data_IF_172588325068
#
_entry.id   IF_172588325068
#
_cell.length_a   1.000
_cell.length_b   1.000
_cell.length_c   1.000
_cell.angle_alpha   90.00
_cell.angle_beta   90.00
_cell.angle_gamma   90.00
#
_symmetry.space_group_name_H-M   'P 1'
#
loop_
_entity.id
_entity.type
_entity.pdbx_description
1 polymer ?
#
# COMPACT_ATOMS: atom_id res chain seq x y z
N UNK A 1 -2.75 33.51 33.17
CA UNK A 1 -2.67 32.22 33.14
C UNK A 1 -2.62 31.44 32.37
N UNK A 2 -2.05 31.09 31.48
CA UNK A 2 -2.81 30.27 29.66
C UNK A 2 -3.01 28.68 30.71
N UNK A 3 -3.96 28.42 30.64
CA UNK A 3 -4.04 26.95 30.55
C UNK A 3 -2.73 26.18 29.40
N UNK A 4 -2.42 25.09 29.75
CA UNK A 4 -1.70 24.29 29.08
C UNK A 4 -2.98 23.19 28.97
N UNK A 5 -3.45 23.50 27.27
CA UNK A 5 -4.16 23.14 26.51
C UNK A 5 -4.13 21.24 27.03
N UNK A 6 -5.03 20.39 27.34
CA UNK A 6 -4.42 18.90 27.19
C UNK A 6 -4.98 18.62 26.22
N UNK A 7 -3.38 18.13 25.46
CA UNK A 7 -3.16 17.84 24.71
C UNK A 7 -4.09 16.38 24.13
N UNK A 8 -4.88 15.89 23.05
CA UNK A 8 -5.77 14.50 22.75
C UNK A 8 -4.38 13.27 22.45
N UNK A 9 -5.27 12.29 23.00
CA UNK A 9 -4.25 11.38 22.31
C UNK A 9 -4.59 11.74 21.02
N UNK A 10 -5.29 11.55 20.25
CA UNK A 10 -5.68 12.10 18.84
C UNK A 10 -4.14 12.89 18.26
N UNK A 11 -4.31 14.16 18.73
CA UNK A 11 -3.26 15.25 18.31
C UNK A 11 -1.70 14.93 18.54
N UNK A 12 -1.67 13.94 19.78
CA UNK A 12 0.08 13.62 19.94
C UNK A 12 -0.19 12.16 18.90
N UNK A 13 -0.84 11.94 18.60
CA UNK A 13 -0.93 10.81 17.41
C UNK A 13 -0.36 11.53 16.11
N UNK A 14 -1.09 12.41 15.93
CA UNK A 14 -1.06 13.52 14.72
C UNK A 14 -0.22 13.77 14.35
N UNK A 15 0.74 14.29 15.62
CA UNK A 15 2.05 14.73 15.49
C UNK A 15 3.15 13.95 15.30
N UNK A 16 3.08 12.99 16.26
CA UNK A 16 3.99 12.05 15.78
C UNK A 16 3.88 11.01 14.37
N UNK A 17 3.06 10.96 13.68
CA UNK A 17 2.82 10.53 12.58
C UNK A 17 3.14 11.27 11.31
N UNK A 18 3.10 12.64 11.42
CA UNK A 18 3.34 13.97 10.40
C UNK A 18 5.06 14.28 10.72
N UNK A 19 6.04 13.70 12.02
CA UNK A 19 7.57 13.55 12.44
C UNK A 19 8.11 12.80 11.68
N UNK A 20 6.74 11.52 11.63
CA UNK A 20 7.58 10.05 11.08
C UNK A 20 7.74 10.40 9.04
N UNK A 21 6.68 11.50 8.65
CA UNK A 21 6.55 11.34 7.70
C UNK A 21 7.32 12.28 6.62
N UNK A 22 7.97 13.65 7.90
CA UNK A 22 8.74 14.74 7.71
C UNK A 22 10.46 13.89 7.56
N UNK A 23 10.43 12.94 8.16
CA UNK A 23 11.74 11.81 8.66
C UNK A 23 11.73 10.94 7.49
N UNK A 24 11.08 10.55 6.54
CA UNK A 24 10.92 9.43 5.89
C UNK A 24 11.01 10.28 4.25
N UNK A 25 10.81 11.69 4.16
CA UNK A 25 10.66 12.91 3.32
C UNK A 25 12.45 13.31 3.27
N UNK A 26 12.67 13.33 4.37
CA UNK A 26 14.22 13.58 4.76
C UNK A 26 15.17 12.25 4.27
N UNK A 27 14.98 11.30 4.92
CA UNK A 27 15.74 10.40 3.95
C UNK A 27 15.53 10.17 2.38
N UNK A 28 15.00 10.87 1.95
CA UNK A 28 14.34 10.07 0.58
C UNK A 28 15.62 11.01 0.19
N UNK A 29 15.42 12.25 0.27
CA UNK A 29 16.55 13.28 -0.31
C UNK A 29 17.87 13.19 0.55
N UNK A 30 18.23 12.41 1.48
CA UNK A 30 19.29 12.31 1.97
C UNK A 30 19.71 10.92 2.88
N UNK A 31 19.58 9.81 1.89
CA UNK A 31 19.39 8.27 2.74
C UNK A 31 20.67 8.21 3.71
N UNK A 32 20.50 8.19 4.90
CA UNK A 32 22.03 8.01 5.59
C UNK A 32 20.58 7.16 7.02
N UNK A 33 21.63 6.04 7.24
CA UNK A 33 20.60 5.40 8.84
C UNK A 33 19.76 4.11 7.41
N UNK A 34 18.89 3.82 8.57
CA UNK A 34 17.50 2.90 8.43
C UNK A 34 16.51 4.32 7.91
N UNK A 35 15.57 3.47 7.09
CA UNK A 35 14.33 4.10 6.73
C UNK A 35 13.41 4.43 7.49
N UNK A 36 12.86 5.47 8.10
CA UNK A 36 11.95 5.25 9.42
C UNK A 36 10.47 5.24 8.92
N UNK A 37 10.09 4.61 7.56
CA UNK A 37 8.97 3.96 7.52
C UNK A 37 9.36 2.66 6.60
N UNK A 38 8.92 1.51 6.60
CA UNK A 38 9.11 0.66 5.80
C UNK A 38 7.94 0.28 5.09
N UNK A 39 8.31 0.35 3.60
CA UNK A 39 7.02 -0.29 2.36
C UNK A 39 5.64 -1.31 3.04
N UNK A 40 6.43 -2.39 4.00
CA UNK A 40 5.52 -2.85 4.58
C UNK A 40 4.27 -2.08 5.81
N UNK A 41 5.22 -1.05 6.20
CA UNK A 41 4.42 -0.39 7.48
C UNK A 41 3.36 0.41 6.13
N UNK A 42 3.77 1.36 5.75
CA UNK A 42 2.40 1.53 4.75
C UNK A 42 1.54 1.24 4.08
N UNK A 43 2.11 -0.29 3.70
CA UNK A 43 1.00 -1.31 3.40
C UNK A 43 0.26 -1.43 4.55
N UNK A 44 0.61 -1.84 5.90
CA UNK A 44 -0.29 -2.47 6.97
C UNK A 44 -1.31 -1.00 7.51
N UNK A 45 -0.29 0.13 7.54
CA UNK A 45 -1.31 1.48 7.80
C UNK A 45 -2.57 1.72 6.40
N UNK A 46 -2.67 1.47 5.11
CA UNK A 46 -3.69 1.70 4.09
C UNK A 46 -4.64 0.57 4.86
N UNK A 47 -4.37 -0.65 4.58
CA UNK A 47 -5.18 -1.82 5.45
C UNK A 47 -5.65 -1.60 6.14
N UNK A 48 -5.19 -0.71 7.41
CA UNK A 48 -6.06 -0.46 9.03
C UNK A 48 -7.23 0.59 8.81
N UNK A 49 -6.78 1.92 7.60
CA UNK A 49 -7.36 2.77 7.11
C UNK A 49 -8.68 2.65 6.49
N UNK A 50 -8.65 1.79 5.58
CA UNK A 50 -9.70 0.67 4.79
C UNK A 50 -10.31 -0.01 5.20
N UNK A 51 -10.19 -0.42 6.95
CA UNK A 51 -10.72 -1.46 7.53
C UNK A 51 -11.82 -0.76 8.35
N UNK A 52 -11.72 0.45 8.35
CA UNK A 52 -11.98 1.82 9.28
C UNK A 52 -13.62 1.40 9.12
N UNK A 53 -14.34 1.32 10.03
CA UNK A 53 -15.74 1.59 10.09
C UNK A 53 -16.53 3.16 10.55
N UNK A 54 -17.25 3.27 9.92
CA UNK A 54 -17.51 4.85 10.63
C UNK A 54 -18.59 4.50 11.97
N UNK A 55 -18.23 5.66 12.96
CA UNK A 55 -18.49 5.26 13.76
C UNK A 55 -20.04 6.01 14.28
N UNK A 56 -21.07 5.83 14.24
CA UNK A 56 -22.65 6.51 14.82
C UNK A 56 -22.15 6.83 16.30
N UNK A 57 -22.93 8.68 15.78
CA UNK A 57 -23.20 9.43 16.85
C UNK A 57 -23.63 8.72 17.71
N UNK A 58 -23.54 8.97 19.09
CA UNK A 58 -24.03 8.38 20.22
C UNK A 58 -25.19 9.59 19.99
N UNK A 59 -26.64 8.78 19.96
CA UNK A 59 -27.91 9.38 20.40
C UNK A 59 -28.07 10.10 21.68
N UNK A 60 -27.89 11.02 22.17
CA UNK A 60 -27.99 11.81 23.26
C UNK A 60 -29.11 12.49 22.84
N UNK A 61 -30.15 11.15 23.70
CA UNK A 61 -32.24 12.16 23.60
C UNK A 61 -32.38 13.48 23.86
N UNK A 62 -32.90 14.10 22.82
CA UNK A 62 -33.33 15.19 22.35
C UNK A 62 -32.09 15.92 22.00
N UNK A 63 -30.79 15.56 21.19
CA UNK A 63 -29.78 16.61 21.48
C UNK A 63 -29.07 16.35 19.58
N UNK A 64 -29.48 15.41 19.02
CA UNK A 64 -29.92 14.97 18.06
C UNK A 64 -30.95 14.11 16.80
N UNK A 65 -31.09 14.62 16.31
CA UNK A 65 -31.80 13.90 15.23
C UNK A 65 -32.36 12.88 14.30
N UNK A 66 -32.53 11.58 14.34
CA UNK A 66 -32.20 10.50 13.12
C UNK A 66 -31.74 11.04 11.94
N UNK A 67 -32.35 11.76 11.42
CA UNK A 67 -31.68 12.77 10.25
C UNK A 67 -30.73 13.02 10.22
N UNK A 68 -29.76 14.05 11.53
CA UNK A 68 -28.34 14.21 11.90
C UNK A 68 -27.62 12.96 11.92
N UNK A 69 -27.93 12.46 12.50
CA UNK A 69 -27.02 10.96 12.70
C UNK A 69 -26.92 10.09 11.58
N UNK A 70 -27.78 10.12 10.45
CA UNK A 70 -27.64 9.66 9.43
C UNK A 70 -27.03 10.22 8.56
N UNK A 71 -26.96 11.45 8.33
CA UNK A 71 -26.11 12.52 7.88
C UNK A 71 -24.84 12.60 8.12
N UNK A 72 -24.56 12.65 9.95
CA UNK A 72 -23.01 11.98 10.13
C UNK A 72 -22.82 10.85 9.48
N UNK A 73 -23.12 9.70 9.78
CA UNK A 73 -22.84 8.43 8.95
C UNK A 73 -22.38 8.50 7.73
N UNK A 74 -23.33 9.30 6.85
CA UNK A 74 -22.79 8.84 5.32
C UNK A 74 -22.01 10.04 5.23
N UNK A 75 -21.57 10.54 6.08
CA UNK A 75 -19.98 12.10 5.37
C UNK A 75 -19.22 11.33 5.91
N UNK A 76 -18.84 10.62 7.66
CA UNK A 76 -17.47 9.83 7.62
C UNK A 76 -17.40 8.43 6.69
N UNK A 77 -18.67 8.11 5.76
CA UNK A 77 -18.11 7.10 4.82
C UNK A 77 -17.72 8.13 3.79
N UNK A 78 -18.67 9.09 2.94
CA UNK A 78 -18.14 9.80 2.13
C UNK A 78 -16.47 10.41 2.21
N UNK A 79 -16.06 10.49 3.23
CA UNK A 79 -15.02 10.88 3.85
C UNK A 79 -13.73 9.43 3.66
N UNK A 80 -14.05 8.35 3.92
CA UNK A 80 -13.59 7.17 4.17
C UNK A 80 -13.34 6.71 2.76
N UNK A 81 -14.11 6.76 1.82
CA UNK A 81 -14.11 6.80 0.51
C UNK A 81 -13.11 7.75 -0.54
N UNK A 82 -13.51 8.76 -0.33
CA UNK A 82 -12.64 10.03 -0.42
C UNK A 82 -11.27 9.95 -0.43
N UNK A 83 -10.87 9.09 0.86
CA UNK A 83 -9.06 8.83 1.34
C UNK A 83 -8.94 7.76 0.61
N UNK A 84 -9.75 6.50 0.32
CA UNK A 84 -9.36 5.15 -0.30
C UNK A 84 -8.98 5.56 -1.90
N UNK A 85 -10.14 6.67 -2.42
CA UNK A 85 -9.92 6.78 -4.39
C UNK A 85 -8.25 8.12 -3.97
N UNK A 86 -8.40 8.88 -2.90
CA UNK A 86 -6.94 9.74 -3.12
C UNK A 86 -5.99 8.85 -2.67
N UNK A 87 -5.83 7.82 -1.74
CA UNK A 87 -4.57 6.85 -2.00
C UNK A 87 -4.52 6.21 -3.47
N UNK A 88 -5.90 5.81 -3.67
CA UNK A 88 -5.69 4.84 -4.98
C UNK A 88 -5.29 5.90 -6.04
N UNK A 89 -5.43 7.34 -6.19
CA UNK A 89 -5.01 7.86 -7.29
C UNK A 89 -3.46 8.34 -7.12
N UNK A 90 -3.14 9.18 -5.93
CA UNK A 90 -1.55 9.13 -5.71
C UNK A 90 -0.34 7.72 -5.99
N UNK A 91 -1.21 6.72 -5.98
CA UNK A 91 -0.50 5.66 -6.24
C UNK A 91 -0.70 4.60 -7.82
N UNK A 92 -1.55 5.19 -8.31
CA UNK A 92 -2.44 5.25 -9.76
C UNK A 92 -1.29 5.43 -10.73
N UNK A 93 -0.91 4.57 -11.26
CA UNK A 93 0.79 4.13 -11.70
C UNK A 93 1.69 5.34 -12.49
N UNK A 94 2.82 5.67 -11.89
CA UNK A 94 3.45 5.83 -13.16
C UNK A 94 4.29 4.41 -13.74
N UNK A 95 3.15 3.12 -12.81
CA UNK A 95 3.02 1.91 -13.85
C UNK A 95 2.61 1.82 -15.29
N UNK A 96 1.78 3.38 -15.92
CA UNK A 96 1.48 3.52 -17.12
C UNK A 96 2.51 4.26 -18.01
N UNK A 97 3.60 4.75 -17.25
CA UNK A 97 5.34 5.80 -17.79
C UNK A 97 5.93 4.61 -18.45
N UNK A 98 6.61 3.62 -17.49
CA UNK A 98 7.24 2.37 -17.65
C UNK A 98 6.66 1.43 -19.09
N UNK A 99 5.61 1.25 -19.87
CA UNK A 99 5.33 0.78 -20.63
C UNK A 99 6.20 0.54 -21.40
N UNK A 100 7.29 0.02 -21.75
CA UNK A 100 8.18 -1.09 -22.64
C UNK A 100 9.76 -1.35 -22.35
N UNK A 101 9.73 -2.17 -23.48
CA UNK A 101 9.53 -3.85 -23.56
C UNK A 101 10.61 -4.86 -22.90
N UNK A 102 10.00 -5.73 -22.79
CA UNK A 102 10.17 -7.52 -23.21
C UNK A 102 9.38 -8.56 -22.20
N UNK A 103 8.36 -8.11 -23.60
CA UNK A 103 8.09 -9.83 -23.29
C UNK A 103 9.02 -10.52 -24.17
N UNK A 104 9.44 -11.01 -23.18
CA UNK A 104 10.06 -12.48 -22.92
C UNK A 104 10.30 -13.20 -24.40
N UNK A 105 11.36 -13.20 -24.75
CA UNK A 105 12.27 -14.31 -25.51
C UNK A 105 11.43 -15.92 -25.11
N UNK A 106 10.84 -16.74 -26.13
CA UNK A 106 10.48 -17.97 -25.88
C UNK A 106 11.63 -18.59 -25.44
N UNK A 107 12.35 -18.84 -24.78
CA UNK A 107 13.05 -19.91 -24.39
C UNK A 107 12.69 -21.31 -24.78
N UNK A 108 12.59 -21.82 -25.81
CA UNK A 108 12.56 -22.87 -26.63
C UNK A 108 13.00 -24.19 -25.14
N UNK A 109 12.58 -24.57 -24.52
CA UNK A 109 12.88 -25.62 -23.64
C UNK A 109 12.12 -26.79 -24.43
N UNK A 110 12.39 -27.59 -25.19
CA UNK A 110 12.30 -29.04 -25.76
C UNK A 110 13.31 -29.74 -25.29
N UNK A 111 13.76 -30.38 -24.28
CA UNK A 111 14.25 -31.78 -24.23
C UNK A 111 13.32 -32.43 -23.62
N UNK A 112 13.71 -34.12 -23.58
CA UNK A 112 14.17 -34.84 -24.07
C UNK A 112 13.51 -36.09 -24.62
N UNK A 113 14.05 -36.93 -25.68
CA UNK A 113 13.11 -38.87 -25.81
C UNK A 113 12.96 -38.77 -27.41
N UNK A 114 14.01 -39.95 -27.35
CA UNK A 114 13.24 -41.24 -27.73
C UNK A 114 13.49 -41.98 -29.47
N UNK A 115 14.63 -43.11 -29.70
CA UNK A 115 14.52 -44.11 -30.68
C UNK A 115 14.81 -43.45 -31.80
N UNK A 116 16.51 -44.11 -31.92
CA UNK A 116 16.67 -45.16 -32.79
C UNK A 116 17.22 -44.61 -34.30
N UNK A 117 18.43 -45.11 -34.07
CA UNK A 117 19.38 -46.19 -35.20
C UNK A 117 21.08 -45.95 -34.91
N UNK A 118 21.48 -47.15 -34.29
CA UNK A 118 22.55 -47.82 -34.45
C UNK A 118 22.46 -48.98 -36.03
N UNK A 119 23.45 -49.07 -36.84
CA UNK A 119 24.59 -49.47 -36.59
C UNK A 119 25.60 -48.88 -37.28
N UNK A 120 26.81 -49.23 -36.95
CA UNK A 120 28.37 -49.75 -37.50
C UNK A 120 28.91 -49.46 -36.78
N UNK A 121 30.12 -50.44 -36.54
CA UNK A 121 31.40 -51.04 -36.78
C UNK A 121 32.58 -50.07 -36.40
N UNK A 122 33.11 -50.28 -35.01
CA UNK A 122 34.25 -50.31 -34.30
C UNK A 122 35.51 -50.52 -35.62
N UNK A 123 36.38 -50.29 -35.58
CA UNK A 123 37.61 -51.00 -35.80
C UNK A 123 38.72 -49.96 -35.74
N UNK A 124 39.36 -49.70 -34.49
CA UNK A 124 40.95 -49.86 -34.56
C UNK A 124 41.28 -50.99 -34.47
N UNK A 125 42.77 -50.90 -35.17
CA UNK A 125 44.17 -50.79 -35.03
C UNK A 125 44.79 -50.44 -36.24
N UNK A 126 46.33 -49.75 -36.54
CA UNK A 126 47.26 -50.15 -35.56
C UNK A 126 48.33 -48.78 -35.86
#
# INVERSE_FOLDING_TARGET
>A
MPRRGVETVAATYRSYVLGLLDQDMAFDDHAAGDPPLLLADYRRAVVVVLALDPSPLLLVEGTVTSTEAAAFTTGQRAGLDAAAIAIGEAWRPALLRHGSPRLLQPHAAGSPGGRGRNPAAGRRPV
#
